data_IF_321236046762
#
_entry.id   IF_321236046762
#
_cell.length_a   1.000
_cell.length_b   1.000
_cell.length_c   1.000
_cell.angle_alpha   90.00
_cell.angle_beta   90.00
_cell.angle_gamma   90.00
#
_symmetry.space_group_name_H-M   'P 1'
#
loop_
_entity.id
_entity.type
_entity.pdbx_description
1 polymer ?
#
# COMPACT_ATOMS: atom_id res chain seq x y z
N UNK A 1 -15.99 40.46 82.02
CA UNK A 1 -15.19 41.39 82.23
C UNK A 1 -14.09 41.23 80.53
N UNK A 2 -13.89 41.60 79.68
CA UNK A 2 -12.65 41.75 78.75
C UNK A 2 -12.68 40.55 77.78
N UNK A 3 -13.56 40.96 76.49
CA UNK A 3 -13.30 41.48 75.29
C UNK A 3 -12.54 40.57 74.39
N UNK A 4 -13.36 40.17 73.58
CA UNK A 4 -13.33 39.65 72.27
C UNK A 4 -12.79 41.04 71.83
N UNK A 5 -11.19 40.75 71.62
CA UNK A 5 -10.70 41.42 70.33
C UNK A 5 -10.67 40.64 69.13
N UNK A 6 -11.00 41.44 68.09
CA UNK A 6 -11.08 41.14 66.76
C UNK A 6 -10.02 40.56 66.29
N UNK A 7 -9.87 39.17 66.07
CA UNK A 7 -8.95 38.72 65.15
C UNK A 7 -9.78 38.08 63.72
N UNK A 8 -9.73 39.92 62.84
CA UNK A 8 -10.27 39.71 61.60
C UNK A 8 -8.62 38.88 61.08
N UNK A 9 -8.63 37.82 60.90
CA UNK A 9 -8.21 37.00 59.73
C UNK A 9 -8.20 37.67 58.34
N UNK A 10 -7.43 38.11 57.59
CA UNK A 10 -6.95 38.56 56.57
C UNK A 10 -7.59 37.26 56.19
N UNK A 11 -8.34 36.51 55.62
CA UNK A 11 -8.29 36.05 54.56
C UNK A 11 -8.04 36.31 53.25
N UNK A 12 -6.20 36.12 53.47
CA UNK A 12 -6.02 36.37 51.76
C UNK A 12 -6.85 35.35 50.84
N UNK A 13 -7.31 35.73 50.24
CA UNK A 13 -7.82 35.24 48.94
C UNK A 13 -6.22 34.87 48.20
N UNK A 14 -5.74 33.70 48.59
CA UNK A 14 -5.01 33.08 47.21
C UNK A 14 -6.00 32.63 46.26
N UNK A 15 -6.63 33.80 45.47
CA UNK A 15 -6.76 33.27 44.17
C UNK A 15 -6.08 32.40 43.61
N UNK A 16 -5.60 30.95 43.90
CA UNK A 16 -4.87 30.18 43.04
C UNK A 16 -5.35 30.42 41.97
N UNK A 17 -4.29 31.38 40.86
CA UNK A 17 -4.43 31.15 39.58
C UNK A 17 -4.05 29.40 39.12
N UNK A 18 -4.67 28.63 39.03
CA UNK A 18 -4.66 27.31 38.19
C UNK A 18 -4.77 27.79 36.91
N UNK A 19 -3.17 28.66 36.79
CA UNK A 19 -2.59 28.13 35.58
C UNK A 19 -2.76 26.95 35.05
N UNK A 20 -3.82 26.40 34.36
CA UNK A 20 -4.21 25.26 33.51
C UNK A 20 -2.96 25.68 32.17
N UNK A 21 -2.31 25.63 32.80
CA UNK A 21 -0.62 25.14 31.68
C UNK A 21 -1.55 23.90 30.90
N UNK A 22 -2.66 24.48 30.00
CA UNK A 22 -2.76 23.67 28.89
C UNK A 22 -0.86 23.93 27.99
N UNK A 23 -0.58 22.62 28.70
CA UNK A 23 0.65 21.88 27.15
C UNK A 23 -0.07 22.10 26.06
N UNK A 24 -0.39 22.89 25.30
CA UNK A 24 0.04 23.26 23.58
C UNK A 24 1.29 22.03 23.41
N UNK A 25 0.82 20.79 23.39
CA UNK A 25 1.57 19.99 22.39
C UNK A 25 2.11 20.37 21.69
N UNK A 26 3.45 20.58 21.87
CA UNK A 26 4.28 21.85 20.84
C UNK A 26 4.29 20.91 19.62
N UNK A 27 3.75 21.60 18.46
CA UNK A 27 3.85 20.81 17.08
C UNK A 27 4.63 20.39 16.44
N UNK A 28 5.04 19.12 16.16
CA UNK A 28 6.24 18.61 15.80
C UNK A 28 6.66 19.55 14.35
N UNK A 29 7.76 19.94 14.54
CA UNK A 29 8.38 21.00 13.18
C UNK A 29 8.62 20.24 12.09
N UNK A 30 8.50 20.79 10.90
CA UNK A 30 7.94 20.70 9.84
C UNK A 30 9.49 19.70 9.19
N UNK A 31 9.22 18.57 8.68
CA UNK A 31 10.40 17.92 8.18
C UNK A 31 11.27 18.33 7.53
N UNK A 32 12.77 17.94 7.26
CA UNK A 32 13.41 18.24 6.19
C UNK A 32 13.28 18.06 5.26
N UNK A 33 13.13 18.94 3.92
CA UNK A 33 13.22 18.00 3.02
C UNK A 33 14.49 17.94 2.76
N UNK A 34 14.12 16.58 1.64
CA UNK A 34 12.81 16.13 0.66
C UNK A 34 11.84 15.54 1.25
N UNK A 35 11.78 15.04 3.06
CA UNK A 35 11.18 14.18 3.37
C UNK A 35 9.46 15.09 3.85
N UNK A 36 8.62 14.53 4.19
CA UNK A 36 7.30 15.07 4.02
C UNK A 36 6.57 14.04 5.10
N UNK A 37 5.37 14.69 5.76
CA UNK A 37 4.38 14.21 6.61
C UNK A 37 3.17 14.11 5.97
N UNK A 38 1.65 13.61 7.23
CA UNK A 38 0.58 13.97 6.31
C UNK A 38 -0.28 15.14 6.42
N UNK A 39 1.10 16.63 7.22
CA UNK A 39 0.20 17.28 7.46
C UNK A 39 0.81 18.35 6.20
N UNK A 40 1.37 18.46 5.58
CA UNK A 40 1.80 19.25 4.18
C UNK A 40 1.52 17.70 3.12
N UNK A 41 0.96 16.84 3.16
CA UNK A 41 0.45 16.15 1.74
C UNK A 41 -0.60 16.69 1.03
N UNK A 42 -0.74 17.16 -0.04
CA UNK A 42 -1.74 18.22 -0.32
C UNK A 42 -1.80 17.38 -2.58
N UNK A 43 -2.89 16.89 -2.98
CA UNK A 43 -3.02 17.16 -4.31
C UNK A 43 -2.67 18.00 -5.04
N UNK A 44 -1.89 17.22 -5.94
CA UNK A 44 -0.73 17.59 -6.91
C UNK A 44 0.53 18.35 -6.44
N UNK A 45 1.30 17.70 -5.08
CA UNK A 45 2.42 18.08 -4.75
C UNK A 45 3.05 16.97 -4.88
N UNK A 46 4.38 17.23 -5.96
CA UNK A 46 5.35 16.45 -6.74
C UNK A 46 6.49 16.46 -5.83
N UNK A 47 6.81 15.15 -5.39
CA UNK A 47 7.82 15.06 -4.04
C UNK A 47 9.18 14.40 -5.29
N UNK A 48 10.32 14.29 -4.61
CA UNK A 48 11.88 13.42 -5.27
C UNK A 48 12.44 13.21 -4.44
N UNK A 49 12.72 12.02 -3.82
CA UNK A 49 13.68 11.42 -2.94
C UNK A 49 14.65 10.84 -3.86
N UNK A 50 15.78 11.14 -3.82
CA UNK A 50 17.16 10.63 -4.05
C UNK A 50 18.08 9.71 -3.26
N UNK A 51 18.78 9.17 -3.70
CA UNK A 51 20.00 8.24 -3.08
C UNK A 51 20.88 9.27 -1.88
N UNK A 52 21.27 10.76 -2.82
CA UNK A 52 21.91 11.16 -1.98
C UNK A 52 20.98 11.95 -1.05
N UNK A 53 20.00 12.25 -0.87
CA UNK A 53 19.11 12.56 0.41
C UNK A 53 18.81 11.98 1.60
N UNK A 54 19.35 10.40 1.11
CA UNK A 54 19.52 9.68 2.52
C UNK A 54 20.07 9.98 3.64
N UNK A 55 19.71 9.99 5.12
CA UNK A 55 20.43 10.34 5.67
C UNK A 55 21.19 9.09 6.82
N UNK A 56 22.50 9.25 7.32
CA UNK A 56 23.01 7.91 8.37
C UNK A 56 22.06 7.21 8.98
N UNK A 57 21.81 5.77 8.73
CA UNK A 57 21.52 5.14 10.17
C UNK A 57 21.54 5.73 11.47
N UNK A 58 20.15 5.71 12.26
CA UNK A 58 20.31 6.57 13.39
C UNK A 58 19.88 7.67 13.39
N UNK A 59 20.24 8.59 12.73
CA UNK A 59 20.20 10.14 12.73
C UNK A 59 18.80 10.25 13.04
N UNK A 60 17.80 9.62 13.43
CA UNK A 60 16.40 10.07 13.85
C UNK A 60 16.28 9.04 14.75
N UNK A 61 15.78 9.19 15.72
CA UNK A 61 15.31 8.05 16.90
C UNK A 61 14.24 7.24 16.05
N UNK A 62 14.11 5.86 16.07
CA UNK A 62 12.71 4.98 15.79
C UNK A 62 12.01 5.53 16.21
N UNK A 63 10.66 5.25 15.79
CA UNK A 63 9.22 5.82 16.42
C UNK A 63 8.56 4.20 16.69
N UNK A 64 7.51 3.99 17.13
CA UNK A 64 6.81 3.31 17.12
C UNK A 64 5.19 3.74 17.85
N UNK A 65 4.20 4.22 16.63
CA UNK A 65 3.26 5.22 16.76
C UNK A 65 2.18 4.54 16.14
N UNK A 66 1.41 3.40 16.37
CA UNK A 66 0.47 2.80 15.84
C UNK A 66 -0.91 3.85 16.02
N UNK A 67 -1.18 3.56 14.62
CA UNK A 67 -2.98 4.43 14.15
C UNK A 67 -3.76 4.16 15.13
N UNK A 68 -4.32 5.51 15.63
CA UNK A 68 -5.21 5.07 16.11
C UNK A 68 -6.75 5.76 15.87
N UNK A 69 -7.29 4.37 14.99
CA UNK A 69 -8.66 4.49 14.60
C UNK A 69 -9.40 5.03 14.71
N UNK A 70 -10.41 5.42 13.89
CA UNK A 70 -11.45 6.49 14.26
C UNK A 70 -13.05 6.36 13.36
N UNK A 71 -13.74 6.15 13.60
CA UNK A 71 -14.97 6.34 12.36
C UNK A 71 -14.82 7.86 11.80
N UNK A 72 -14.98 7.44 10.14
CA UNK A 72 -14.97 8.82 9.51
C UNK A 72 -15.47 9.78 10.16
N UNK A 73 -15.36 11.01 10.57
CA UNK A 73 -16.49 11.91 10.27
C UNK A 73 -16.93 12.07 9.64
N UNK A 74 -18.38 12.46 9.74
CA UNK A 74 -19.56 13.09 8.80
C UNK A 74 -19.25 14.35 7.78
N UNK A 75 -18.20 14.82 7.55
CA UNK A 75 -17.92 16.03 6.88
C UNK A 75 -16.30 15.58 6.69
N UNK A 76 -15.72 14.24 6.55
CA UNK A 76 -14.62 14.10 5.89
C UNK A 76 -14.99 13.60 4.68
N UNK A 77 -14.30 13.81 3.91
CA UNK A 77 -13.92 13.52 2.28
C UNK A 77 -12.58 13.28 2.19
N UNK A 78 -11.83 12.39 1.43
CA UNK A 78 -10.52 12.43 0.60
C UNK A 78 -10.82 13.71 -0.50
N UNK A 79 -9.64 13.95 -0.43
CA UNK A 79 -9.10 15.34 -1.32
C UNK A 79 -8.65 14.95 -2.55
N UNK A 80 -8.82 15.11 -3.78
CA UNK A 80 -8.07 14.86 -4.50
C UNK A 80 -7.69 15.94 -5.63
N UNK A 81 -6.65 16.10 -6.82
CA UNK A 81 -6.55 17.48 -7.48
C UNK A 81 -7.47 17.98 -7.98
N UNK A 82 -7.48 19.40 -8.83
CA UNK A 82 -8.75 20.35 -9.04
C UNK A 82 -9.13 19.44 -10.50
N UNK A 83 -10.11 19.76 -10.56
CA UNK A 83 -11.03 18.71 -11.76
C UNK A 83 -11.27 17.31 -11.48
N UNK A 84 -10.74 16.76 -9.99
CA UNK A 84 -11.36 15.60 -9.85
C UNK A 84 -12.77 15.62 -8.86
N UNK A 85 -13.19 14.61 -8.89
CA UNK A 85 -14.41 14.37 -7.88
C UNK A 85 -14.25 12.60 -6.97
N UNK A 86 -14.54 13.40 -5.75
CA UNK A 86 -14.20 11.71 -5.25
C UNK A 86 -15.57 11.31 -4.24
N UNK A 87 -16.36 10.47 -4.68
CA UNK A 87 -17.61 9.65 -4.40
C UNK A 87 -17.74 8.71 -3.74
N UNK A 88 -18.16 8.15 -2.76
CA UNK A 88 -18.31 6.90 -1.78
C UNK A 88 -19.00 6.25 -2.79
N UNK A 89 -18.18 5.11 -3.40
CA UNK A 89 -18.45 3.79 -4.42
C UNK A 89 -19.39 2.62 -3.51
N UNK A 90 -18.86 2.02 -2.81
CA UNK A 90 -19.28 1.44 -1.34
C UNK A 90 -18.40 1.16 -0.21
N UNK A 91 -19.99 1.02 0.88
CA UNK A 91 -19.39 1.56 2.01
C UNK A 91 -20.21 -0.25 3.23
N UNK A 92 -20.05 -0.15 4.21
CA UNK A 92 -20.32 -1.45 4.78
C UNK A 92 -19.62 -2.61 4.62
N UNK A 93 -18.00 -2.58 4.03
CA UNK A 93 -17.41 -3.68 3.76
C UNK A 93 -16.73 -4.29 5.05
N UNK A 94 -16.18 -5.32 5.14
CA UNK A 94 -15.76 -6.18 5.75
C UNK A 94 -13.62 -6.31 5.06
N UNK A 95 -12.83 -5.32 5.88
CA UNK A 95 -11.40 -5.26 5.96
C UNK A 95 -11.38 -5.81 3.97
N UNK A 96 -11.85 -4.21 3.14
CA UNK A 96 -11.91 -4.57 1.68
C UNK A 96 -10.07 -4.63 1.58
N UNK A 97 -9.61 -5.30 0.57
CA UNK A 97 -8.13 -5.37 0.50
C UNK A 97 -7.88 -5.36 -1.33
N UNK A 98 -7.28 -6.12 -1.61
CA UNK A 98 -7.17 -6.00 -2.96
C UNK A 98 -8.86 -5.32 -4.41
N UNK A 99 -8.25 -4.76 -5.14
CA UNK A 99 -9.49 -4.63 -6.41
C UNK A 99 -8.95 -5.27 -8.20
N UNK A 100 -9.65 -5.74 -8.21
CA UNK A 100 -9.53 -5.97 -10.18
C UNK A 100 -10.92 -5.76 -10.74
N UNK A 101 -10.66 -5.18 -11.86
CA UNK A 101 -11.29 -5.28 -12.75
C UNK A 101 -11.25 -6.27 -13.65
N UNK A 102 -12.36 -6.57 -13.95
CA UNK A 102 -12.49 -8.01 -14.61
C UNK A 102 -13.19 -7.30 -16.42
N UNK A 103 -12.80 -7.99 -17.75
CA UNK A 103 -12.70 -7.74 -18.91
C UNK A 103 -14.71 -7.40 -19.25
N UNK A 104 -15.30 -7.95 -18.30
CA UNK A 104 -16.56 -7.69 -18.59
C UNK A 104 -16.93 -6.37 -18.40
N UNK A 105 -16.09 -5.38 -17.13
CA UNK A 105 -16.41 -4.63 -16.37
C UNK A 105 -16.87 -4.54 -14.76
N UNK A 106 -16.82 -5.83 -14.25
CA UNK A 106 -17.04 -6.21 -13.04
C UNK A 106 -16.07 -5.71 -11.97
N UNK A 107 -16.09 -5.65 -10.92
CA UNK A 107 -14.96 -4.99 -9.98
C UNK A 107 -14.66 -6.20 -8.75
N UNK A 108 -14.05 -7.05 -8.73
CA UNK A 108 -13.81 -7.73 -7.69
C UNK A 108 -13.17 -7.42 -6.55
N UNK A 109 -13.69 -7.44 -5.20
CA UNK A 109 -12.52 -7.26 -4.05
C UNK A 109 -12.57 -8.36 -3.19
N UNK A 110 -11.49 -8.17 -2.90
CA UNK A 110 -10.88 -9.35 -1.70
C UNK A 110 -11.16 -8.68 -0.26
N UNK A 111 -12.18 -9.21 0.27
CA UNK A 111 -12.56 -8.92 2.13
C UNK A 111 -11.78 -10.19 2.49
N UNK A 112 -10.33 -9.74 3.59
CA UNK A 112 -9.27 -10.64 3.78
C UNK A 112 -9.82 -11.48 5.00
N UNK A 113 -10.49 -10.58 6.05
CA UNK A 113 -10.61 -11.13 7.47
C UNK A 113 -11.95 -12.38 7.12
N UNK A 114 -13.13 -11.81 6.66
CA UNK A 114 -14.11 -13.14 6.32
C UNK A 114 -13.57 -13.86 5.23
N UNK A 115 -12.68 -13.61 4.78
CA UNK A 115 -12.18 -14.99 3.73
C UNK A 115 -12.84 -15.09 2.46
N UNK A 116 -13.76 -13.90 1.94
CA UNK A 116 -13.86 -13.83 0.87
C UNK A 116 -13.74 -12.83 -0.76
N UNK A 117 -14.48 -13.18 -1.20
CA UNK A 117 -13.74 -12.23 -3.09
C UNK A 117 -15.85 -11.92 -2.99
N UNK A 118 -15.80 -10.38 -3.25
CA UNK A 118 -16.95 -9.76 -3.53
C UNK A 118 -16.87 -9.55 -4.86
N UNK A 119 -18.16 -9.35 -5.69
CA UNK A 119 -18.46 -8.67 -7.09
C UNK A 119 -19.03 -7.84 -6.86
N UNK A 120 -18.93 -6.58 -7.89
CA UNK A 120 -19.79 -5.27 -7.94
C UNK A 120 -19.61 -5.39 -9.48
N UNK A 121 -21.14 -5.01 -9.90
CA UNK A 121 -21.63 -4.92 -11.14
C UNK A 121 -22.35 -3.71 -11.70
N UNK A 122 -21.85 -3.08 -12.87
CA UNK A 122 -22.77 -2.02 -12.80
C UNK A 122 -22.74 -0.66 -12.47
N UNK A 123 -23.02 0.59 -12.62
CA UNK A 123 -22.60 1.39 -12.13
C UNK A 123 -23.78 2.25 -12.42
N UNK A 124 -24.28 2.92 -11.17
CA UNK A 124 -25.86 3.48 -10.72
C UNK A 124 -25.44 5.36 -11.35
N UNK A 125 -26.62 5.37 -11.67
CA UNK A 125 -26.33 7.53 -11.81
C UNK A 125 -25.69 7.92 -10.82
N UNK A 126 -25.71 7.78 -9.25
CA UNK A 126 -25.19 7.64 -8.38
C UNK A 126 -23.73 7.64 -8.08
N UNK A 127 -23.05 7.00 -8.83
CA UNK A 127 -21.23 6.74 -9.05
C UNK A 127 -21.73 5.33 -8.08
N UNK A 128 -22.66 4.89 -7.66
CA UNK A 128 -22.63 3.03 -7.12
C UNK A 128 -22.62 2.06 -7.65
N UNK A 129 -22.45 0.43 -7.29
CA UNK A 129 -22.75 0.14 -7.92
C UNK A 129 -24.04 -0.41 -8.07
N UNK A 130 -24.82 -1.01 -9.33
CA UNK A 130 -26.04 -1.28 -9.23
C UNK A 130 -26.35 -2.56 -8.41
N UNK A 131 -25.41 -3.73 -8.88
CA UNK A 131 -25.73 -5.11 -8.07
C UNK A 131 -24.26 -5.08 -7.05
N UNK A 132 -24.64 -6.38 -6.31
CA UNK A 132 -23.46 -6.35 -5.26
C UNK A 132 -23.40 -7.91 -5.10
N UNK A 133 -22.71 -9.17 -4.82
CA UNK A 133 -22.97 -10.31 -4.60
C UNK A 133 -21.45 -10.53 -4.37
N UNK A 134 -21.52 -11.72 -3.12
CA UNK A 134 -20.48 -12.59 -2.97
C UNK A 134 -20.01 -13.65 -3.88
N UNK A 135 -19.18 -13.70 -4.15
CA UNK A 135 -18.31 -14.54 -5.58
C UNK A 135 -18.10 -15.88 -5.00
N UNK A 136 -17.26 -15.67 -3.89
CA UNK A 136 -16.76 -16.46 -3.46
C UNK A 136 -16.58 -16.72 -1.79
N UNK A 137 -17.02 -17.54 -0.82
CA UNK A 137 -16.22 -17.61 0.51
C UNK A 137 -15.54 -18.52 0.99
N UNK A 138 -14.82 -18.86 2.33
CA UNK A 138 -13.98 -19.46 2.97
C UNK A 138 -12.82 -20.01 2.46
N UNK A 139 -12.47 -19.04 1.87
CA UNK A 139 -11.17 -18.84 1.88
C UNK A 139 -9.70 -18.25 3.17
N UNK A 140 -8.47 -18.49 3.01
CA UNK A 140 -8.40 -18.25 3.92
C UNK A 140 -7.29 -16.65 3.90
N UNK A 141 -8.07 -16.07 4.38
CA UNK A 141 -6.78 -14.45 3.96
C UNK A 141 -6.30 -14.32 2.77
N UNK A 142 -7.72 -14.17 1.62
CA UNK A 142 -7.18 -13.80 0.09
C UNK A 142 -6.97 -12.34 -0.16
N UNK A 143 -6.03 -12.14 -1.04
CA UNK A 143 -5.36 -10.93 -1.12
C UNK A 143 -5.36 -10.72 -2.69
N UNK A 144 -4.49 -11.69 -3.03
CA UNK A 144 -4.34 -11.21 -4.57
C UNK A 144 -5.17 -11.64 -5.49
N UNK A 145 -5.72 -11.07 -6.66
CA UNK A 145 -6.54 -11.52 -7.38
C UNK A 145 -5.98 -11.02 -9.03
N UNK A 146 -6.27 -12.18 -9.65
CA UNK A 146 -5.54 -11.68 -11.29
C UNK A 146 -6.50 -12.96 -11.85
N UNK A 147 -6.84 -12.65 -13.42
CA UNK A 147 -7.89 -13.11 -14.07
C UNK A 147 -6.23 -13.89 -15.46
N UNK A 148 -7.11 -15.33 -15.36
CA UNK A 148 -6.24 -16.31 -16.33
C UNK A 148 -6.85 -16.65 -17.86
N UNK A 149 -6.45 -16.78 -18.73
CA UNK A 149 -5.34 -16.21 -19.41
C UNK A 149 -5.44 -14.23 -19.21
N UNK A 150 -4.39 -13.77 -19.61
CA UNK A 150 -4.63 -12.12 -19.58
C UNK A 150 -5.53 -12.25 -20.72
N UNK A 151 -6.09 -11.09 -20.93
CA UNK A 151 -7.19 -10.26 -22.01
C UNK A 151 -8.86 -10.68 -21.82
N UNK A 152 -8.65 -10.81 -23.03
CA UNK A 152 -10.83 -10.55 -22.82
C UNK A 152 -11.40 -11.78 -22.47
N UNK A 153 -10.49 -12.93 -22.17
CA UNK A 153 -11.27 -14.04 -22.43
C UNK A 153 -10.97 -14.72 -21.36
N UNK A 154 -10.53 -14.30 -19.75
CA UNK A 154 -10.14 -14.93 -18.94
C UNK A 154 -11.33 -16.47 -18.72
N UNK A 155 -10.88 -17.51 -18.12
CA UNK A 155 -11.09 -18.62 -17.94
C UNK A 155 -11.26 -18.88 -16.71
N UNK A 156 -9.86 -18.25 -15.67
CA UNK A 156 -9.73 -18.47 -14.72
C UNK A 156 -9.86 -17.28 -13.80
N UNK A 157 -9.97 -17.04 -12.24
CA UNK A 157 -9.82 -15.85 -11.18
C UNK A 157 -8.32 -16.96 -10.55
N UNK A 158 -7.62 -16.18 -10.34
CA UNK A 158 -6.74 -16.65 -8.81
C UNK A 158 -6.90 -15.97 -8.24
N UNK A 159 -6.43 -16.84 -7.03
CA UNK A 159 -6.42 -16.22 -5.52
C UNK A 159 -5.03 -16.18 -4.71
N UNK A 160 -4.85 -15.46 -4.38
CA UNK A 160 -3.24 -15.34 -3.68
C UNK A 160 -3.77 -15.46 -1.68
N UNK A 161 -3.22 -16.34 -1.29
CA UNK A 161 -4.00 -16.71 -0.24
C UNK A 161 -2.41 -16.86 0.42
N UNK A 162 -2.38 -16.30 2.32
CA UNK A 162 -0.98 -16.57 2.97
C UNK A 162 -0.42 -17.56 2.30
N UNK A 163 -1.34 -18.87 2.59
CA UNK A 163 -0.41 -20.17 2.10
C UNK A 163 -0.39 -20.76 0.87
N UNK A 164 -1.43 -20.45 -0.06
CA UNK A 164 -1.64 -21.41 -1.24
C UNK A 164 -2.16 -19.85 -1.88
N UNK A 165 -1.82 -20.19 -3.48
CA UNK A 165 -2.50 -19.90 -4.26
C UNK A 165 -3.53 -20.83 -5.26
N UNK A 166 -4.84 -20.36 -5.37
CA UNK A 166 -5.49 -21.29 -5.86
C UNK A 166 -6.27 -20.61 -6.89
N UNK A 167 -6.99 -21.49 -8.32
CA UNK A 167 -7.78 -20.53 -8.99
C UNK A 167 -9.38 -21.66 -9.10
N UNK A 168 -10.31 -20.34 -9.46
CA UNK A 168 -11.45 -21.06 -9.74
C UNK A 168 -12.04 -20.31 -10.78
N UNK A 169 -12.55 -21.69 -12.04
CA UNK A 169 -13.64 -21.46 -12.90
C UNK A 169 -14.19 -20.00 -12.80
N UNK A 170 -13.92 -19.15 -14.04
CA UNK A 170 -14.65 -17.93 -14.04
C UNK A 170 -15.34 -17.83 -15.84
N UNK A 171 -16.34 -17.43 -15.95
CA UNK A 171 -17.04 -16.98 -17.16
C UNK A 171 -17.23 -15.12 -17.27
N UNK A 172 -17.12 -14.64 -18.49
CA UNK A 172 -17.75 -13.51 -18.24
C UNK A 172 -19.14 -13.13 -17.46
N UNK A 173 -19.56 -12.09 -16.49
CA UNK A 173 -20.99 -12.14 -15.60
C UNK A 173 -21.39 -12.78 -14.62
N UNK A 174 -20.39 -14.16 -14.19
CA UNK A 174 -20.43 -15.16 -13.03
C UNK A 174 -20.14 -14.07 -11.92
N UNK A 175 -21.34 -13.70 -11.30
CA UNK A 175 -21.31 -13.16 -10.14
C UNK A 175 -21.36 -14.22 -8.72
N UNK A 176 -21.35 -15.57 -9.11
CA UNK A 176 -21.18 -16.74 -7.97
C UNK A 176 -20.16 -17.35 -8.74
N UNK A 177 -19.23 -18.17 -7.83
CA UNK A 177 -18.31 -19.09 -8.45
C UNK A 177 -19.25 -20.33 -9.20
N UNK A 178 -18.65 -21.16 -10.86
CA UNK A 178 -19.46 -22.02 -10.68
C UNK A 178 -18.85 -23.52 -10.58
N UNK A 179 -17.31 -23.54 -10.25
CA UNK A 179 -16.55 -24.81 -9.50
C UNK A 179 -16.32 -24.85 -8.19
N UNK A 180 -15.44 -25.78 -8.16
CA UNK A 180 -14.77 -25.96 -6.78
C UNK A 180 -13.49 -25.12 -7.10
N UNK A 181 -12.63 -24.99 -6.01
CA UNK A 181 -11.15 -24.84 -5.89
C UNK A 181 -10.06 -25.70 -6.56
N UNK A 182 -9.02 -24.92 -7.38
CA UNK A 182 -8.32 -25.53 -7.97
C UNK A 182 -6.62 -25.29 -7.36
N UNK A 183 -5.90 -26.37 -6.26
CA UNK A 183 -4.73 -25.58 -5.83
C UNK A 183 -4.00 -25.83 -7.28
N UNK A 184 -2.60 -24.80 -6.93
CA UNK A 184 -2.11 -24.36 -8.24
C UNK A 184 -0.36 -24.22 -7.25
N UNK A 185 -0.64 -23.66 -6.19
CA UNK A 185 0.50 -23.24 -5.32
C UNK A 185 0.81 -23.33 -4.04
N UNK A 186 1.92 -23.74 -2.95
CA UNK A 186 2.65 -22.85 -1.95
C UNK A 186 3.42 -22.32 -1.67
N UNK A 187 3.22 -20.91 -2.03
CA UNK A 187 4.33 -19.81 -1.59
C UNK A 187 4.99 -20.11 -0.24
N UNK A 188 6.16 -19.72 0.36
CA UNK A 188 6.66 -19.91 1.06
C UNK A 188 5.25 -18.77 2.31
N UNK A 189 5.07 -19.83 3.57
CA UNK A 189 4.43 -19.29 4.67
C UNK A 189 4.65 -19.93 6.37
N UNK A 190 4.86 -18.60 6.91
CA UNK A 190 5.01 -18.39 8.20
C UNK A 190 4.17 -18.73 9.32
N UNK A 191 2.89 -18.71 8.70
CA UNK A 191 1.63 -18.79 9.80
C UNK A 191 1.35 -17.27 10.07
N UNK A 192 0.40 -17.03 11.27
CA UNK A 192 0.22 -15.60 11.00
C UNK A 192 0.87 -14.64 11.34
N UNK A 193 2.14 -14.78 11.55
CA UNK A 193 3.51 -13.64 11.70
C UNK A 193 4.25 -13.30 10.51
N UNK A 194 4.68 -12.20 10.46
CA UNK A 194 5.08 -11.82 9.01
C UNK A 194 4.41 -10.90 8.09
N UNK A 195 4.74 -10.75 6.74
CA UNK A 195 4.29 -10.37 5.83
C UNK A 195 3.12 -12.09 4.76
N UNK A 196 1.83 -11.73 5.34
CA UNK A 196 1.11 -12.34 5.00
C UNK A 196 0.41 -12.37 2.98
N UNK A 197 0.33 -10.71 2.93
CA UNK A 197 0.03 -10.77 1.81
C UNK A 197 0.52 -11.70 0.09
N UNK A 198 -0.12 -12.22 -0.83
CA UNK A 198 0.63 -12.66 -1.92
C UNK A 198 -0.46 -12.08 -2.95
N UNK A 199 0.24 -10.99 -3.43
CA UNK A 199 -0.20 -10.35 -4.76
C UNK A 199 0.11 -11.47 -5.84
N UNK A 200 -1.16 -11.78 -6.56
CA UNK A 200 -0.64 -12.45 -7.73
C UNK A 200 -1.13 -12.21 -9.38
N UNK A 201 0.08 -12.21 -10.17
CA UNK A 201 -0.27 -11.50 -11.28
C UNK A 201 0.64 -12.27 -12.64
N UNK A 202 0.26 -12.17 -13.60
CA UNK A 202 0.56 -12.68 -14.88
C UNK A 202 1.10 -12.16 -16.28
N UNK A 203 2.49 -12.21 -16.26
CA UNK A 203 3.23 -12.02 -17.70
C UNK A 203 2.24 -11.46 -18.64
N UNK A 204 2.69 -10.75 -19.53
CA UNK A 204 1.37 -10.30 -20.51
C UNK A 204 1.24 -11.51 -21.40
N UNK A 205 1.93 -12.13 -22.22
CA UNK A 205 2.03 -13.26 -23.02
C UNK A 205 1.44 -14.91 -22.37
N UNK A 206 1.15 -14.53 -21.17
CA UNK A 206 0.42 -15.48 -20.16
C UNK A 206 0.94 -16.52 -19.79
N UNK A 207 2.43 -16.62 -19.91
CA UNK A 207 3.35 -17.68 -19.48
C UNK A 207 4.14 -18.06 -18.57
N UNK A 208 3.74 -16.94 -17.50
CA UNK A 208 4.49 -16.90 -16.46
C UNK A 208 3.71 -16.45 -15.48
N UNK A 209 3.32 -16.82 -13.96
CA UNK A 209 2.41 -16.15 -12.70
C UNK A 209 3.89 -15.86 -11.95
N UNK A 210 3.57 -14.47 -11.24
CA UNK A 210 4.44 -13.99 -10.86
C UNK A 210 3.78 -13.84 -8.81
N UNK A 211 4.12 -14.39 -8.08
CA UNK A 211 3.97 -13.93 -6.71
C UNK A 211 5.24 -13.14 -5.61
N UNK A 212 4.21 -12.85 -5.18
CA UNK A 212 5.16 -11.53 -4.16
C UNK A 212 5.18 -12.25 -2.70
N UNK A 213 5.96 -12.02 -2.31
CA UNK A 213 6.59 -12.80 -0.73
C UNK A 213 7.28 -12.08 -0.18
N UNK A 214 6.90 -11.54 1.38
CA UNK A 214 7.80 -10.47 1.92
C UNK A 214 8.37 -11.02 2.74
N UNK A 215 9.10 -10.62 3.45
CA UNK A 215 10.18 -11.53 4.37
C UNK A 215 9.61 -12.22 5.75
N UNK A 216 9.66 -13.12 6.27
CA UNK A 216 9.44 -13.06 8.07
C UNK A 216 9.63 -12.47 8.91
N UNK A 217 10.63 -11.46 8.52
CA UNK A 217 11.02 -10.68 9.66
C UNK A 217 11.71 -9.17 9.50
N UNK A 218 11.95 -8.35 9.75
CA UNK A 218 12.49 -7.02 9.70
C UNK A 218 13.55 -7.10 8.76
N UNK A 219 14.50 -7.99 9.43
CA UNK A 219 16.08 -8.12 8.43
C UNK A 219 16.94 -9.23 8.80
N UNK A 220 16.43 -10.04 9.26
CA UNK A 220 16.91 -11.60 9.56
C UNK A 220 17.88 -11.98 8.36
N UNK A 221 18.66 -12.89 8.46
CA UNK A 221 19.98 -12.96 7.81
C UNK A 221 19.59 -14.41 7.24
N UNK A 222 19.09 -14.76 6.24
CA UNK A 222 18.54 -15.83 5.15
C UNK A 222 19.34 -17.26 5.40
N UNK A 223 20.72 -16.73 4.93
CA UNK A 223 21.45 -17.59 5.35
C UNK A 223 21.47 -18.40 7.16
N UNK A 224 21.18 -17.81 7.63
CA UNK A 224 20.92 -18.43 9.52
C UNK A 224 19.84 -18.68 9.62
N UNK A 225 18.71 -18.13 8.93
CA UNK A 225 17.38 -18.15 9.17
C UNK A 225 16.47 -18.66 8.12
N UNK A 226 16.22 -19.96 8.54
CA UNK A 226 15.63 -21.02 7.39
C UNK A 226 14.43 -20.38 7.19
N UNK A 227 13.41 -19.93 8.00
CA UNK A 227 12.06 -19.11 7.71
C UNK A 227 12.11 -18.19 6.66
N UNK A 228 13.25 -17.50 6.64
CA UNK A 228 13.30 -16.33 5.59
C UNK A 228 14.10 -17.07 3.95
N UNK A 229 14.15 -17.83 3.86
CA UNK A 229 14.51 -18.87 2.43
C UNK A 229 13.29 -18.75 1.36
N UNK A 230 13.66 -18.39 0.45
CA UNK A 230 12.57 -18.20 -0.85
C UNK A 230 11.34 -16.77 -0.56
N UNK A 231 11.99 -16.22 0.32
CA UNK A 231 11.27 -14.83 1.15
C UNK A 231 11.77 -13.68 0.90
N UNK A 232 11.45 -12.34 1.09
CA UNK A 232 11.95 -11.04 0.48
C UNK A 232 11.87 -11.09 -1.09
N UNK A 233 10.97 -11.80 -1.95
CA UNK A 233 11.23 -12.13 -3.53
C UNK A 233 10.30 -11.77 -4.33
N UNK A 234 10.21 -12.00 -5.17
CA UNK A 234 9.17 -11.82 -6.31
C UNK A 234 9.46 -13.59 -6.57
N UNK A 235 8.37 -14.17 -6.52
CA UNK A 235 8.50 -16.06 -7.01
C UNK A 235 7.66 -16.20 -8.47
N UNK A 236 8.54 -17.10 -9.69
CA UNK A 236 7.87 -16.85 -10.67
C UNK A 236 7.39 -18.56 -11.03
N UNK A 237 6.43 -19.01 -12.12
CA UNK A 237 6.09 -20.14 -12.33
C UNK A 237 5.31 -20.24 -13.87
N UNK A 238 5.38 -21.18 -14.21
CA UNK A 238 4.36 -21.68 -15.45
C UNK A 238 2.85 -21.65 -14.73
N UNK A 239 1.85 -20.90 -14.97
CA UNK A 239 0.78 -20.93 -14.70
C UNK A 239 0.09 -22.33 -14.68
N UNK A 240 0.18 -23.19 -15.44
CA UNK A 240 -0.56 -24.71 -15.60
C UNK A 240 0.70 -26.09 -15.28
N UNK A 241 1.84 -25.57 -14.60
CA UNK A 241 2.78 -26.62 -14.22
C UNK A 241 3.18 -25.97 -13.31
N UNK A 242 3.29 -25.14 -12.39
CA UNK A 242 3.85 -24.36 -11.24
C UNK A 242 4.31 -25.12 -10.34
N UNK A 243 6.02 -24.68 -10.44
CA UNK A 243 6.98 -25.01 -9.98
C UNK A 243 7.66 -23.81 -9.37
N UNK A 244 6.91 -23.22 -8.51
CA UNK A 244 8.25 -21.61 -7.54
C UNK A 244 9.28 -21.84 -8.15
N UNK A 245 10.24 -20.76 -8.67
CA UNK A 245 11.09 -20.20 -8.67
C UNK A 245 11.67 -18.73 -8.18
N UNK A 246 12.79 -18.43 -7.71
CA UNK A 246 12.90 -16.98 -7.21
C UNK A 246 13.14 -16.65 -8.74
N UNK A 247 12.57 -15.17 -9.02
CA UNK A 247 12.69 -14.23 -10.38
C UNK A 247 13.33 -13.15 -9.90
N UNK A 248 12.99 -12.71 -8.62
CA UNK A 248 14.31 -11.32 -8.46
C UNK A 248 14.02 -11.39 -6.80
N UNK A 249 15.17 -10.76 -6.16
CA UNK A 249 15.44 -11.32 -4.43
C UNK A 249 15.87 -10.30 -3.78
N UNK A 250 16.34 -9.75 -2.64
CA UNK A 250 16.08 -9.02 -2.03
C UNK A 250 15.31 -7.61 -2.15
N UNK A 251 13.89 -7.88 -2.08
CA UNK A 251 13.16 -7.21 -2.02
C UNK A 251 11.60 -7.31 -1.29
N UNK A 252 12.74 -6.91 0.29
CA UNK A 252 12.00 -6.87 1.43
C UNK A 252 10.15 -6.99 1.63
N UNK A 253 9.65 -6.34 1.38
CA UNK A 253 8.00 -6.36 1.37
C UNK A 253 7.63 -6.16 -0.10
N UNK A 254 7.73 -7.40 -1.06
CA UNK A 254 6.79 -6.56 -2.01
C UNK A 254 5.51 -7.18 -2.03
N UNK A 255 4.65 -7.69 -0.73
CA UNK A 255 3.48 -8.62 -0.72
C UNK A 255 2.23 -7.04 -0.68
N UNK A 256 2.64 -5.97 -1.16
CA UNK A 256 1.71 -4.82 -1.49
C UNK A 256 1.03 -5.46 -2.56
N UNK A 257 1.71 -4.92 -4.01
CA UNK A 257 1.24 -5.21 -4.75
C UNK A 257 2.35 -5.40 -6.13
N UNK A 258 1.82 -5.68 -6.88
CA UNK A 258 2.56 -6.17 -8.04
C UNK A 258 1.59 -5.81 -9.54
N UNK A 259 2.21 -5.61 -10.82
CA UNK A 259 1.16 -5.14 -11.74
C UNK A 259 2.36 -5.22 -13.17
N UNK A 260 1.83 -5.93 -14.19
CA UNK A 260 2.10 -5.48 -15.52
C UNK A 260 1.87 -4.10 -16.20
N UNK A 261 3.32 -3.38 -16.49
CA UNK A 261 2.82 -2.99 -17.61
C UNK A 261 2.58 -3.24 -19.13
N UNK A 262 1.33 -2.32 -18.95
CA UNK A 262 0.62 -2.73 -19.88
C UNK A 262 1.26 -2.30 -21.74
N UNK A 263 1.89 -1.10 -21.64
CA UNK A 263 2.63 -0.92 -22.62
C UNK A 263 4.16 -1.70 -23.05
N UNK A 264 5.20 -1.70 -21.83
CA UNK A 264 6.38 -2.42 -22.05
C UNK A 264 6.47 -3.65 -21.66
N UNK A 265 5.34 -4.49 -20.51
CA UNK A 265 5.11 -5.93 -20.57
C UNK A 265 6.15 -6.09 -19.56
N UNK A 266 6.66 -5.26 -18.67
CA UNK A 266 7.36 -5.17 -17.48
C UNK A 266 6.77 -5.43 -16.43
N UNK A 267 7.43 -6.08 -15.22
CA UNK A 267 7.00 -6.48 -13.88
C UNK A 267 6.79 -4.69 -13.31
N UNK A 268 6.02 -4.97 -12.57
CA UNK A 268 6.37 -3.36 -10.97
C UNK A 268 6.25 -4.20 -10.00
N UNK A 269 6.54 -3.61 -9.08
CA UNK A 269 6.35 -3.47 -7.24
C UNK A 269 6.19 -2.52 -6.83
N UNK A 270 5.56 -2.37 -5.94
CA UNK A 270 5.79 -1.59 -4.40
C UNK A 270 5.81 -2.32 -3.29
N UNK A 271 6.87 -1.62 -2.71
CA UNK A 271 7.87 -2.21 -1.37
C UNK A 271 7.98 -1.28 -0.30
N UNK A 272 7.33 -2.21 1.38
CA UNK A 272 8.02 -1.66 2.32
C UNK A 272 9.17 -1.92 2.52
N UNK A 273 9.79 -0.95 3.05
CA UNK A 273 11.59 -1.30 3.12
C UNK A 273 11.29 -1.45 4.81
N UNK A 274 12.35 -1.79 5.43
CA UNK A 274 13.23 -2.14 6.70
C UNK A 274 12.83 -1.27 7.47
N UNK A 275 12.54 -1.38 8.51
CA UNK A 275 12.25 -0.19 9.99
C UNK A 275 13.72 -0.08 10.55
N UNK A 276 13.09 0.67 11.54
CA UNK A 276 14.31 0.91 12.79
C UNK A 276 15.68 1.28 12.36
N UNK A 277 15.86 2.34 11.56
CA UNK A 277 17.34 3.08 10.97
C UNK A 277 16.50 4.33 11.70
N UNK A 278 15.65 4.99 11.85
CA UNK A 278 14.95 6.66 12.27
C UNK A 278 13.99 6.26 11.09
N UNK A 279 13.46 7.57 11.25
CA UNK A 279 12.14 8.08 10.71
C UNK A 279 12.23 8.03 9.19
N UNK A 280 13.28 9.01 8.86
CA UNK A 280 13.84 8.87 7.23
C UNK A 280 14.31 7.80 6.38
N UNK A 281 14.76 6.60 7.00
CA UNK A 281 14.90 5.49 6.80
C UNK A 281 14.37 4.23 6.73
N UNK A 282 14.54 3.33 6.23
CA UNK A 282 14.60 3.32 4.32
C UNK A 282 13.70 3.60 3.88
N UNK A 283 13.77 4.41 2.68
CA UNK A 283 12.80 5.16 1.87
C UNK A 283 12.24 3.51 1.10
N UNK A 284 10.72 3.88 1.40
CA UNK A 284 9.74 2.96 0.55
C UNK A 284 9.88 2.83 -0.65
N UNK A 285 9.21 1.90 -1.61
CA UNK A 285 9.65 2.45 -3.20
C UNK A 285 8.72 1.73 -4.10
N UNK A 286 8.97 2.39 -5.27
CA UNK A 286 8.09 1.68 -6.91
C UNK A 286 9.35 1.04 -7.45
N UNK A 287 9.05 0.16 -8.30
CA UNK A 287 10.12 -0.40 -9.20
C UNK A 287 9.45 -1.41 -10.65
N UNK A 288 10.32 -1.11 -11.73
CA UNK A 288 9.99 -2.73 -12.50
C UNK A 288 11.35 -3.38 -11.56
N UNK A 289 11.15 -4.85 -12.18
CA UNK A 289 11.17 -5.73 -10.98
C UNK A 289 12.00 -6.57 -12.41
N UNK A 290 13.46 -6.77 -12.44
CA UNK A 290 14.38 -7.27 -13.28
C UNK A 290 14.43 -8.76 -13.02
N UNK A 291 14.32 -10.07 -14.27
CA UNK A 291 14.49 -11.33 -13.46
C UNK A 291 16.02 -11.65 -13.44
N UNK A 292 16.24 -12.33 -12.04
CA UNK A 292 17.77 -12.41 -11.59
C UNK A 292 18.15 -10.82 -10.78
N UNK A 293 17.09 -10.24 -10.49
CA UNK A 293 17.84 -8.58 -10.14
C UNK A 293 18.32 -8.90 -9.26
N UNK A 294 18.44 -7.84 -8.05
CA UNK A 294 18.89 -8.15 -6.58
C UNK A 294 18.69 -6.86 -5.48
N UNK A 295 17.79 -6.73 -4.92
CA UNK A 295 17.56 -5.31 -4.86
C UNK A 295 17.91 -4.86 -3.22
N UNK A 296 18.66 -5.96 -2.39
CA UNK A 296 19.52 -5.49 -1.27
C UNK A 296 19.30 -6.57 -0.09
N UNK A 297 17.86 -6.29 0.71
CA UNK A 297 17.68 -7.19 1.71
C UNK A 297 18.42 -8.49 2.11
N UNK A 298 18.74 -8.86 3.05
CA UNK A 298 18.57 -8.03 3.94
C UNK A 298 20.11 -7.56 4.16
N UNK A 299 21.35 -7.29 3.56
CA UNK A 299 22.20 -7.00 3.74
C UNK A 299 22.94 -5.51 2.88
N UNK A 300 21.44 -5.12 2.28
CA UNK A 300 22.33 -4.35 1.53
C UNK A 300 21.23 -3.16 1.39
N UNK A 301 20.80 -2.09 1.01
CA UNK A 301 19.43 -1.53 0.57
C UNK A 301 19.70 -0.10 0.13
N UNK A 302 18.80 0.08 -0.93
CA UNK A 302 18.99 1.20 -2.39
C UNK A 302 20.59 1.56 -2.64
N UNK A 303 20.71 0.76 -3.86
CA UNK A 303 22.07 1.02 -3.75
C UNK A 303 23.16 0.22 -2.79
N UNK A 304 24.07 0.91 -2.62
CA UNK A 304 25.62 0.11 -2.00
C UNK A 304 25.36 0.71 -0.98
N UNK A 305 24.18 0.78 -0.06
CA UNK A 305 24.27 0.90 1.70
C UNK A 305 24.12 0.11 2.54
N UNK A 306 25.46 -0.55 2.69
CA UNK A 306 25.24 -1.63 3.65
C UNK A 306 24.62 -1.52 4.92
N UNK A 307 23.52 -2.21 5.09
CA UNK A 307 23.00 -2.35 6.68
C UNK A 307 23.89 -2.60 7.89
N UNK A 308 23.78 -1.51 8.58
CA UNK A 308 24.83 -1.55 10.42
C UNK A 308 24.38 -3.42 11.14
N UNK A 309 23.05 -3.54 10.99
CA UNK A 309 22.61 -5.00 11.39
C UNK A 309 24.03 -6.44 10.65
N UNK A 310 24.09 -5.79 9.54
CA UNK A 310 24.99 -7.06 8.92
C UNK A 310 26.13 -6.22 8.26
N UNK A 311 27.03 -5.71 9.05
CA UNK A 311 28.46 -4.86 8.77
C UNK A 311 29.22 -6.26 7.87
N UNK A 312 30.20 -5.94 7.21
CA UNK A 312 30.87 -6.64 6.35
C UNK A 312 30.58 -8.18 6.10
N UNK A 313 28.74 -8.38 6.07
CA UNK A 313 28.67 -9.64 5.09
C UNK A 313 28.15 -9.53 3.78
N UNK A 314 28.22 -10.47 2.92
CA UNK A 314 28.14 -10.62 1.49
C UNK A 314 28.58 -9.29 0.49
N UNK A 315 29.77 -8.60 1.06
CA UNK A 315 30.54 -7.66 0.38
C UNK A 315 30.39 -7.89 -1.31
N UNK A 316 30.38 -8.91 -2.11
CA UNK A 316 30.71 -9.27 -3.47
C UNK A 316 28.67 -9.07 -3.96
N UNK A 317 28.02 -8.43 -3.07
CA UNK A 317 26.71 -8.29 -3.45
C UNK A 317 26.71 -6.93 -4.06
N UNK A 318 27.61 -5.71 -2.94
CA UNK A 318 27.49 -4.32 -3.20
C UNK A 318 26.96 -3.71 -4.24
N UNK A 319 27.43 -4.41 -5.73
CA UNK A 319 27.22 -3.53 -6.64
C UNK A 319 26.72 -4.00 -7.52
N UNK A 320 25.70 -5.40 -6.69
CA UNK A 320 24.91 -5.62 -7.80
C UNK A 320 23.52 -5.27 -7.29
N UNK A 321 23.37 -4.87 -6.19
CA UNK A 321 22.05 -4.05 -5.63
C UNK A 321 21.78 -3.19 -6.47
N UNK A 322 20.24 -3.42 -7.20
CA UNK A 322 19.59 -2.14 -7.97
C UNK A 322 18.99 -1.15 -7.31
N UNK A 323 19.03 -0.20 -7.63
CA UNK A 323 18.41 1.34 -7.06
C UNK A 323 17.04 1.02 -7.68
N UNK A 324 16.23 1.12 -7.25
CA UNK A 324 14.78 1.30 -7.10
C UNK A 324 14.26 2.52 -8.05
N UNK A 325 13.37 2.36 -9.03
CA UNK A 325 13.20 3.87 -9.96
C UNK A 325 12.70 4.71 -9.41
N UNK A 326 11.59 4.31 -8.04
CA UNK A 326 11.39 5.53 -7.30
C UNK A 326 11.02 5.40 -5.98
N UNK A 327 11.72 6.39 -5.03
CA UNK A 327 11.95 6.36 -3.78
C UNK A 327 11.00 7.30 -2.90
N UNK A 328 10.32 7.01 -2.36
CA UNK A 328 8.82 7.57 -1.36
C UNK A 328 9.12 7.57 0.08
N UNK A 329 8.42 8.26 0.22
CA UNK A 329 8.87 8.31 2.05
C UNK A 329 8.94 7.24 2.81
N UNK A 330 10.35 7.00 3.77
CA UNK A 330 10.13 5.98 4.34
C UNK A 330 8.71 5.56 5.34
N UNK A 331 8.44 4.40 5.58
CA UNK A 331 7.51 3.76 6.52
C UNK A 331 5.82 4.32 6.02
N UNK A 332 5.55 4.88 4.68
CA UNK A 332 4.32 4.92 4.28
C UNK A 332 3.97 3.86 3.77
N UNK A 333 4.51 2.70 4.23
CA UNK A 333 3.37 1.26 4.03
C UNK A 333 2.57 0.79 2.49
N UNK A 334 3.84 0.60 1.52
CA UNK A 334 2.79 0.94 0.17
C UNK A 334 1.74 -0.65 0.00
N UNK A 335 0.91 -0.53 -0.69
CA UNK A 335 0.28 -1.62 -1.05
C UNK A 335 -0.38 -1.67 -2.73
N UNK A 336 -1.21 -2.21 -3.15
CA UNK A 336 -1.13 -2.17 -4.13
C UNK A 336 -1.39 -1.27 -5.23
N UNK A 337 -0.72 -1.42 -6.55
CA UNK A 337 -0.68 -0.44 -7.43
C UNK A 337 -1.42 -0.70 -9.08
N UNK A 338 -1.42 -0.25 -9.48
CA UNK A 338 -1.97 0.10 -10.92
C UNK A 338 -1.78 0.89 -12.09
N UNK A 339 -1.30 0.26 -13.35
CA UNK A 339 -1.42 1.77 -14.25
C UNK A 339 -2.88 1.73 -14.70
N UNK A 340 -2.86 2.88 -15.10
CA UNK A 340 -4.07 3.71 -15.59
C UNK A 340 -4.14 4.11 -17.08
N UNK A 341 -5.19 3.46 -17.78
CA UNK A 341 -5.83 3.16 -18.74
C UNK A 341 -6.71 3.19 -19.01
N UNK A 342 -7.40 4.21 -18.19
CA UNK A 342 -8.80 4.92 -18.70
C UNK A 342 -8.68 5.94 -19.51
N UNK A 343 -10.87 5.82 -20.03
CA UNK A 343 -10.62 6.65 -20.64
C UNK A 343 -10.85 8.10 -20.47
N UNK A 344 -11.03 8.31 -18.91
CA UNK A 344 -11.59 9.60 -18.21
C UNK A 344 -10.76 10.55 -18.13
N UNK A 345 -9.42 10.32 -17.26
CA UNK A 345 -8.65 11.16 -16.99
C UNK A 345 -7.88 11.88 -17.91
N UNK A 346 -7.42 12.86 -17.33
CA UNK A 346 -6.80 13.43 -18.54
C UNK A 346 -5.23 12.93 -19.52
N UNK A 347 -4.77 13.12 -20.40
CA UNK A 347 -4.07 12.40 -21.18
C UNK A 347 -2.83 12.43 -20.83
N UNK A 348 -1.91 12.94 -19.81
CA UNK A 348 -1.16 13.32 -19.24
C UNK A 348 -1.38 11.84 -17.95
N UNK A 349 -2.26 11.69 -17.32
CA UNK A 349 -2.45 10.63 -16.38
C UNK A 349 -1.73 9.04 -17.68
N UNK A 350 -2.12 9.01 -19.33
CA UNK A 350 -1.95 7.82 -19.28
C UNK A 350 -1.12 7.14 -19.36
N UNK A 351 -0.85 5.66 -18.87
CA UNK A 351 0.18 4.81 -18.16
C UNK A 351 0.99 5.10 -17.49
N UNK A 352 0.36 5.96 -16.05
CA UNK A 352 0.95 6.43 -15.02
C UNK A 352 0.38 5.21 -13.83
N UNK A 353 1.41 5.08 -13.09
CA UNK A 353 0.97 4.56 -11.89
C UNK A 353 0.22 4.97 -10.75
N UNK A 354 -0.90 4.17 -10.32
CA UNK A 354 -1.43 4.92 -9.08
C UNK A 354 -0.85 3.68 -7.70
N UNK A 355 -0.80 4.06 -6.88
CA UNK A 355 -0.20 3.39 -5.47
C UNK A 355 -0.83 4.06 -4.46
N UNK A 356 -1.73 2.67 -3.76
CA UNK A 356 -2.02 2.90 -2.20
C UNK A 356 -0.98 2.88 -1.12
N UNK A 357 -1.05 3.67 -0.41
CA UNK A 357 -0.03 4.40 1.13
C UNK A 357 -1.15 3.93 2.32
N UNK A 358 -0.89 2.76 2.74
CA UNK A 358 -1.44 2.38 3.91
C UNK A 358 -1.25 3.12 5.39
N UNK A 359 -0.07 3.71 5.10
CA UNK A 359 0.47 5.02 6.06
C UNK A 359 1.33 4.44 7.60
N UNK A 360 1.87 4.94 7.75
CA UNK A 360 2.91 4.86 8.90
C UNK A 360 2.36 4.94 10.31
N UNK A 361 3.51 3.06 10.62
CA UNK A 361 3.16 3.10 12.03
C UNK A 361 4.23 2.75 13.29
N UNK A 362 5.08 3.18 12.41
CA UNK A 362 6.91 3.26 12.77
C UNK A 362 7.37 4.55 12.37
N UNK A 363 6.95 5.80 12.25
CA UNK A 363 7.21 7.13 12.52
C UNK A 363 6.44 8.20 13.17
N UNK A 364 7.62 9.10 13.37
CA UNK A 364 7.50 9.90 15.00
C UNK A 364 6.48 11.00 14.73
N UNK A 365 5.93 11.43 13.39
CA UNK A 365 4.77 12.08 13.00
C UNK A 365 4.07 11.16 11.64
N UNK A 366 3.26 10.69 11.76
CA UNK A 366 2.04 10.62 10.53
C UNK A 366 2.38 10.49 9.17
N UNK A 367 2.54 9.52 7.68
CA UNK A 367 2.88 9.87 6.52
C UNK A 367 2.69 8.85 5.70
N UNK A 368 1.85 9.29 4.44
CA UNK A 368 1.01 8.59 3.55
C UNK A 368 -0.20 8.08 4.39
N UNK A 369 -1.20 6.96 4.25
CA UNK A 369 -2.23 7.57 4.33
C UNK A 369 -3.36 8.10 2.83
N UNK A 370 -2.72 7.97 2.13
CA UNK A 370 -3.26 8.22 0.42
C UNK A 370 -3.03 7.65 -0.55
N UNK A 371 -3.33 7.82 -1.79
CA UNK A 371 -3.06 7.68 -2.96
C UNK A 371 -2.24 8.28 -3.81
N UNK A 372 -0.87 7.99 -4.10
CA UNK A 372 0.04 8.94 -5.23
C UNK A 372 -0.09 8.15 -6.68
N UNK A 373 0.52 9.36 -7.26
CA UNK A 373 0.76 8.68 -8.70
C UNK A 373 2.21 9.03 -8.50
N UNK A 374 2.94 7.97 -9.60
CA UNK A 374 3.88 8.11 -10.50
C UNK A 374 3.60 8.33 -11.93
N UNK A 375 4.39 9.31 -12.66
CA UNK A 375 4.31 9.91 -13.69
C UNK A 375 5.71 9.21 -13.96
N UNK A 376 4.68 8.40 -15.71
CA UNK A 376 5.91 7.72 -16.46
C UNK A 376 5.94 8.46 -17.37
N UNK A 377 5.09 9.52 -17.73
CA UNK A 377 5.49 10.80 -19.31
C UNK A 377 5.30 9.48 -20.71
N UNK A 378 4.52 9.12 -20.57
CA UNK A 378 3.68 8.40 -21.71
C UNK A 378 5.39 7.33 -21.83
N UNK A 379 6.31 7.80 -21.46
CA UNK A 379 7.73 6.60 -22.05
C UNK A 379 7.71 5.54 -21.39
N UNK A 380 6.91 4.71 -20.53
CA UNK A 380 6.65 3.84 -19.51
C UNK A 380 7.65 3.43 -18.50
N UNK A 381 8.63 4.77 -18.63
CA UNK A 381 9.61 4.38 -17.73
C UNK A 381 9.80 5.89 -15.97
N UNK A 382 10.34 5.83 -15.19
CA UNK A 382 9.84 6.27 -14.04
C UNK A 382 10.70 7.67 -14.19
N UNK A 383 10.58 8.94 -13.43
CA UNK A 383 11.85 9.87 -13.76
C UNK A 383 12.09 10.17 -12.36
N UNK A 384 11.57 8.56 -11.36
CA UNK A 384 11.73 9.30 -10.03
C UNK A 384 11.03 10.26 -9.08
N UNK A 385 10.14 10.52 -9.25
CA UNK A 385 9.18 11.65 -8.83
C UNK A 385 7.83 10.89 -8.73
N UNK A 386 7.40 11.60 -7.92
CA UNK A 386 5.81 10.66 -7.39
C UNK A 386 5.20 12.04 -6.89
N UNK A 387 3.34 11.90 -7.00
CA UNK A 387 2.74 12.98 -6.87
C UNK A 387 1.51 12.39 -5.69
N UNK A 388 1.28 13.52 -4.91
CA UNK A 388 0.04 13.31 -3.67
C UNK A 388 -1.04 13.46 -4.66
N UNK A 389 -1.79 11.83 -4.35
CA UNK A 389 -2.93 12.22 -5.41
C UNK A 389 -4.54 11.92 -4.78
N UNK A 390 -4.62 11.74 -3.86
CA UNK A 390 -6.05 11.38 -2.73
C UNK A 390 -5.32 11.08 -1.53
N UNK A 391 -5.75 12.32 -0.78
CA UNK A 391 -5.09 12.50 0.89
C UNK A 391 -6.49 12.76 1.75
N UNK A 392 -6.26 12.95 3.14
CA UNK A 392 -6.98 13.80 3.57
C UNK A 392 -7.42 12.62 4.57
N UNK A 393 -7.01 11.52 4.44
CA UNK A 393 -7.38 10.30 6.04
C UNK A 393 -7.03 10.56 7.00
N UNK A 394 -5.79 11.60 7.25
CA UNK A 394 -5.89 11.77 9.24
C UNK A 394 -6.16 12.95 9.17
N UNK A 395 -6.62 12.88 10.53
CA UNK A 395 -7.32 14.17 10.90
C UNK A 395 -6.28 15.44 11.64
N UNK A 396 -6.13 16.10 11.87
CA UNK A 396 -5.48 17.46 12.48
C UNK A 396 -4.74 17.00 13.71
N UNK A 397 -5.23 15.91 14.50
CA UNK A 397 -4.98 15.22 15.55
C UNK A 397 -4.35 14.00 15.47
N UNK A 398 -3.97 14.02 14.53
CA UNK A 398 -3.18 12.30 14.11
C UNK A 398 -4.09 11.37 14.09
N UNK A 399 -5.54 11.46 14.50
CA UNK A 399 -6.20 10.07 14.06
C UNK A 399 -6.25 9.70 12.70
N UNK A 400 -6.29 8.37 12.44
CA UNK A 400 -6.52 7.88 11.51
C UNK A 400 -8.10 7.48 11.09
N UNK A 401 -8.98 7.96 9.92
CA UNK A 401 -10.36 7.66 9.84
C UNK A 401 -10.13 6.70 8.62
N UNK A 402 -9.53 6.70 7.33
CA UNK A 402 -9.22 5.59 6.49
C UNK A 402 -8.14 5.15 5.96
N UNK A 403 -7.90 4.14 5.26
CA UNK A 403 -6.11 3.48 4.72
C UNK A 403 -6.25 3.14 4.22
N UNK A 404 -6.06 3.62 2.75
CA UNK A 404 -5.85 3.25 1.06
C UNK A 404 -5.20 1.55 1.05
N UNK A 405 -6.01 0.45 0.28
CA UNK A 405 -5.07 -0.41 0.20
C UNK A 405 -5.17 -0.71 -1.68
N UNK A 406 -6.33 -0.72 -1.72
CA UNK A 406 -6.40 -1.38 -3.44
C UNK A 406 -6.36 -0.54 -4.62
N UNK A 407 -6.26 -0.52 -5.60
CA UNK A 407 -6.58 0.54 -6.45
C UNK A 407 -6.75 -0.52 -7.72
N UNK A 408 -7.81 0.23 -8.68
CA UNK A 408 -8.29 -0.28 -9.99
C UNK A 408 -8.79 0.70 -10.51
N UNK A 409 -8.37 0.66 -11.99
CA UNK A 409 -9.64 1.54 -12.91
C UNK A 409 -10.92 0.83 -13.12
N UNK A 410 -11.91 1.23 -12.99
CA UNK A 410 -12.94 1.18 -13.49
C UNK A 410 -13.61 1.46 -15.27
N UNK A 411 -14.60 0.63 -15.52
CA UNK A 411 -14.65 0.90 -16.76
C UNK A 411 -15.02 1.70 -17.59
N UNK A 412 -15.50 2.74 -16.71
CA UNK A 412 -15.96 4.23 -17.21
C UNK A 412 -14.33 4.99 -16.81
N UNK A 413 -13.74 4.83 -16.49
CA UNK A 413 -12.52 5.23 -16.54
C UNK A 413 -11.80 6.11 -15.13
N UNK A 414 -12.84 6.29 -13.95
CA UNK A 414 -12.26 6.44 -12.90
C UNK A 414 -11.70 5.39 -12.33
N UNK A 415 -11.35 6.15 -11.00
CA UNK A 415 -10.16 5.52 -10.14
C UNK A 415 -10.90 4.99 -9.27
N UNK A 416 -10.67 3.76 -8.47
CA UNK A 416 -11.45 3.02 -7.23
C UNK A 416 -10.09 2.63 -6.79
N UNK A 417 -10.52 3.29 -5.22
CA UNK A 417 -9.73 3.05 -3.88
C UNK A 417 -10.43 2.23 -3.01
N UNK A 418 -9.85 1.18 -2.78
CA UNK A 418 -10.56 0.41 -1.21
C UNK A 418 -9.74 1.34 -0.17
N UNK A 419 -10.36 0.76 1.28
CA UNK A 419 -9.89 1.55 2.53
C UNK A 419 -10.72 0.80 3.53
N UNK A 420 -9.67 -0.04 4.49
CA UNK A 420 -10.22 -1.10 5.40
C UNK A 420 -10.44 -0.27 6.66
N UNK A 421 -9.64 1.02 7.02
CA UNK A 421 -9.68 1.86 7.79
C UNK A 421 -11.43 2.47 7.70
N UNK A 422 -11.87 2.59 6.86
CA UNK A 422 -13.26 2.90 6.75
C UNK A 422 -14.54 1.88 6.28
N UNK A 423 -13.73 0.56 5.75
CA UNK A 423 -14.62 -0.03 5.20
C UNK A 423 -15.24 0.16 4.42
N UNK A 424 -15.06 0.94 3.35
CA UNK A 424 -15.67 1.50 1.96
C UNK A 424 -14.47 1.57 1.12
N UNK A 425 -15.29 1.54 -0.28
CA UNK A 425 -14.85 1.86 -1.81
C UNK A 425 -14.69 3.27 -2.27
N UNK A 426 -13.68 3.95 -2.35
CA UNK A 426 -13.91 5.59 -2.68
C UNK A 426 -13.96 5.07 -4.25
N UNK A 427 -14.57 6.52 -5.00
CA UNK A 427 -14.71 6.96 -6.46
C UNK A 427 -14.18 7.92 -6.90
N UNK A 428 -12.80 7.84 -7.53
CA UNK A 428 -12.36 9.57 -8.18
C UNK A 428 -12.70 9.46 -9.57
N UNK A 429 -13.47 9.95 -10.08
CA UNK A 429 -13.89 10.66 -11.69
C UNK A 429 -13.56 12.17 -12.03
N UNK A 430 -12.96 12.51 -13.25
CA UNK A 430 -12.31 13.35 -13.52
C UNK A 430 -13.70 13.92 -14.48
N UNK A 431 -13.74 15.41 -14.24
CA UNK A 431 -14.97 16.43 -14.29
C UNK A 431 -14.72 17.46 -15.35
N UNK A 432 -13.18 17.57 -15.28
CA UNK A 432 -13.24 18.86 -15.99
C UNK A 432 -13.20 20.86 -15.68
N UNK A 433 -13.69 20.15 -14.24
CA UNK A 433 -14.15 21.74 -13.52
C UNK A 433 -13.28 22.20 -12.53
#
# INVERSE_FOLDING_TARGET
>A
MRSFAQARALVAAMTLLAATLLSAAQEAPPPAPPFTDFRYEKPGTLHKITVKDLPQPYATKSAYDFPSLVARPENAWPSAPPGFKVELYAAGLDNPRTLRTAPDGDIFLAETDPGRIRVFRGLTAAGKPAQSAIFVSGLKHPYGLAFYPPGPDPQWLYVGSTAEVVRFPYHKGDLKVSGAAQHIADPPDRGWFGHTTRPVEFSRDGKQMFVAVGSASNVDDPDTTPREKDRADILACDPENCVLRVYASGIRNPGGGIAVNPQTGELWCSVNERDALGDDLVPDYITHVQEGGFYGWPWWYIGAHQDPRHQGKHPELKDKVIVPDVLLQPHNALLELTFYQGPQFPAEYQGDIFSAEHGSWNKSVRAGYEVIRVPLHQTGHASGEYEDFLTGFVLPDGKVWGRPVGVAVAPDGSLLVSDDGSNSVWRVSYTGM
#
